data_IF_892398978090
#
_entry.id   IF_892398978090
#
_cell.length_a   1.000
_cell.length_b   1.000
_cell.length_c   1.000
_cell.angle_alpha   90.00
_cell.angle_beta   90.00
_cell.angle_gamma   90.00
#
_symmetry.space_group_name_H-M   'P 1'
#
loop_
_entity.id
_entity.type
_entity.pdbx_description
1 polymer ?
#
# COMPACT_ATOMS: atom_id res chain seq x y z
N UNK A 1 37.55 -59.03 7.07
CA UNK A 1 37.99 -58.44 5.67
C UNK A 1 38.86 -57.04 5.97
N UNK A 2 40.25 -57.03 5.91
CA UNK A 2 40.93 -55.72 5.67
C UNK A 2 41.00 -54.83 5.05
N UNK A 3 41.01 -53.39 5.23
CA UNK A 3 41.68 -52.52 4.59
C UNK A 3 41.43 -51.99 2.82
N UNK A 4 40.96 -50.75 2.75
CA UNK A 4 42.49 -49.67 2.72
C UNK A 4 41.45 -48.42 2.36
N UNK A 5 41.87 -47.13 3.36
CA UNK A 5 41.67 -45.76 3.03
C UNK A 5 42.20 -45.46 1.42
N UNK A 6 41.84 -44.62 0.90
CA UNK A 6 42.59 -43.45 -0.01
C UNK A 6 42.01 -42.25 0.51
N UNK A 7 42.72 -41.25 0.86
CA UNK A 7 42.16 -39.50 0.84
C UNK A 7 43.14 -39.32 -0.13
N UNK A 8 42.00 -38.40 -1.22
CA UNK A 8 42.48 -37.47 -2.24
C UNK A 8 42.26 -36.00 -1.53
N UNK A 9 43.55 -35.38 -1.46
CA UNK A 9 43.19 -33.79 -1.36
C UNK A 9 43.67 -33.11 -2.42
N UNK A 10 42.93 -31.89 -3.19
CA UNK A 10 43.26 -31.09 -4.23
C UNK A 10 42.62 -29.83 -4.41
N UNK A 11 43.33 -29.06 -3.78
CA UNK A 11 42.78 -27.79 -3.49
C UNK A 11 42.98 -27.14 -4.86
N UNK A 12 42.73 -25.75 -5.46
CA UNK A 12 42.24 -24.48 -4.80
C UNK A 12 41.06 -23.81 -5.75
N UNK A 13 40.38 -22.89 -5.71
CA UNK A 13 40.45 -21.40 -5.94
C UNK A 13 39.95 -21.07 -7.14
N UNK A 14 38.29 -20.85 -7.04
CA UNK A 14 38.19 -19.83 -7.72
C UNK A 14 37.19 -18.65 -7.32
N UNK A 15 37.36 -17.53 -7.04
CA UNK A 15 36.75 -16.00 -6.60
C UNK A 15 35.41 -16.24 -7.65
N UNK A 16 34.29 -16.53 -6.82
CA UNK A 16 33.05 -15.00 -7.57
C UNK A 16 33.64 -14.22 -7.11
N UNK A 17 33.36 -13.67 -8.00
CA UNK A 17 33.63 -11.97 -7.71
C UNK A 17 31.68 -11.96 -7.95
N UNK A 18 31.89 -10.76 -6.93
CA UNK A 18 30.67 -10.05 -7.19
C UNK A 18 30.23 -9.10 -8.61
N UNK A 19 29.11 -8.40 -9.01
CA UNK A 19 28.94 -7.73 -10.40
C UNK A 19 28.49 -8.50 -11.56
N UNK A 20 27.07 -9.24 -10.47
CA UNK A 20 26.34 -9.32 -11.68
C UNK A 20 25.33 -8.75 -12.27
N UNK A 21 26.30 -7.26 -12.91
CA UNK A 21 25.15 -6.73 -13.30
C UNK A 21 24.01 -6.79 -14.32
N UNK A 22 22.89 -6.52 -13.92
CA UNK A 22 21.96 -6.84 -14.90
C UNK A 22 21.47 -5.71 -15.43
N UNK A 23 22.07 -5.90 -17.17
CA UNK A 23 22.07 -5.05 -18.16
C UNK A 23 21.24 -4.78 -18.52
N UNK A 24 20.48 -4.01 -17.70
CA UNK A 24 18.63 -3.45 -18.68
C UNK A 24 19.27 -2.80 -20.25
N UNK A 25 18.66 -3.41 -21.21
CA UNK A 25 18.72 -2.71 -22.44
C UNK A 25 17.71 -1.45 -22.29
N UNK A 26 17.98 -0.51 -22.44
CA UNK A 26 16.98 0.57 -22.82
C UNK A 26 17.15 1.95 -22.02
N UNK A 27 18.23 2.66 -21.83
CA UNK A 27 18.39 3.82 -21.26
C UNK A 27 17.30 5.18 -22.47
N UNK A 28 16.40 5.26 -22.36
CA UNK A 28 15.32 5.86 -21.94
C UNK A 28 15.77 7.17 -21.97
N UNK A 29 16.90 7.69 -22.56
CA UNK A 29 17.62 9.16 -22.72
C UNK A 29 16.59 10.14 -22.88
N UNK A 30 15.94 10.92 -22.15
CA UNK A 30 14.89 12.91 -22.52
C UNK A 30 13.20 12.32 -23.02
N UNK A 31 12.53 11.81 -22.16
CA UNK A 31 11.18 12.86 -22.25
C UNK A 31 10.48 12.35 -20.98
N UNK A 32 10.73 13.27 -20.50
CA UNK A 32 9.95 13.82 -19.19
C UNK A 32 10.21 15.13 -19.21
N UNK A 33 10.06 16.23 -20.03
CA UNK A 33 9.65 17.58 -19.78
C UNK A 33 8.20 17.75 -19.86
N UNK A 34 7.79 18.38 -18.82
CA UNK A 34 6.35 18.91 -18.27
C UNK A 34 5.21 17.87 -18.41
N UNK A 35 5.09 16.99 -17.08
CA UNK A 35 4.47 16.99 -16.37
C UNK A 35 4.10 18.33 -14.99
N UNK A 36 3.71 19.22 -15.34
CA UNK A 36 2.95 19.93 -14.06
C UNK A 36 2.55 19.51 -13.04
N UNK A 37 3.52 19.38 -12.08
CA UNK A 37 3.09 18.58 -10.78
C UNK A 37 2.05 19.11 -10.08
N UNK A 38 1.39 20.57 -10.30
CA UNK A 38 0.80 21.24 -9.11
C UNK A 38 -0.48 21.01 -9.53
N UNK A 39 -0.96 20.25 -9.77
CA UNK A 39 -2.62 19.67 -9.58
C UNK A 39 -2.66 18.32 -9.14
N UNK A 40 -2.07 17.61 -7.84
CA UNK A 40 -2.44 17.01 -7.18
C UNK A 40 -3.45 17.56 -6.52
N UNK A 41 -5.00 17.71 -6.12
CA UNK A 41 -5.99 17.82 -6.00
C UNK A 41 -5.65 17.45 -4.22
N UNK A 42 -6.10 19.16 -3.27
CA UNK A 42 -6.10 18.46 -1.76
C UNK A 42 -7.41 17.93 -1.61
N UNK A 43 -7.24 16.37 -2.03
CA UNK A 43 -8.77 15.47 -2.13
C UNK A 43 -8.30 15.01 -0.50
N UNK A 44 -8.80 15.09 0.60
CA UNK A 44 -9.73 14.19 1.46
C UNK A 44 -8.26 13.87 2.56
N UNK A 45 -7.89 14.87 3.58
CA UNK A 45 -7.87 14.11 4.93
C UNK A 45 -8.15 14.56 6.31
N UNK A 46 -8.94 16.06 5.90
CA UNK A 46 -9.61 16.77 7.13
C UNK A 46 -10.69 16.79 7.23
N UNK A 47 -11.76 16.02 6.10
CA UNK A 47 -13.45 15.54 6.25
C UNK A 47 -13.75 14.71 6.71
N UNK A 48 -13.06 14.09 7.76
CA UNK A 48 -13.85 13.62 9.37
C UNK A 48 -14.67 14.06 9.30
N UNK A 49 -16.00 14.69 8.50
CA UNK A 49 -17.18 15.45 9.09
C UNK A 49 -17.74 14.65 10.38
N UNK A 50 -18.37 15.42 10.58
CA UNK A 50 -19.41 15.23 11.84
C UNK A 50 -20.30 13.26 11.22
N UNK A 51 -20.06 11.99 11.93
CA UNK A 51 -20.49 11.11 11.27
C UNK A 51 -21.83 11.33 10.62
N UNK A 52 -22.21 11.56 9.50
CA UNK A 52 -23.45 11.68 8.98
C UNK A 52 -24.64 10.82 9.72
N UNK A 53 -25.18 11.52 10.68
CA UNK A 53 -26.23 11.15 10.99
C UNK A 53 -27.20 10.10 10.00
N UNK A 54 -26.99 8.69 10.40
CA UNK A 54 -28.50 7.69 9.39
C UNK A 54 -29.56 8.15 9.07
N UNK A 55 -29.88 7.49 8.06
CA UNK A 55 -30.85 8.53 7.30
C UNK A 55 -32.37 8.49 8.31
N UNK A 56 -32.70 10.29 8.64
CA UNK A 56 -33.93 10.71 9.49
C UNK A 56 -34.71 9.51 9.37
N UNK A 57 -35.65 9.25 10.21
CA UNK A 57 -36.99 8.49 10.69
C UNK A 57 -37.80 8.33 9.13
N UNK A 58 -38.02 10.07 8.84
CA UNK A 58 -38.48 9.61 7.65
C UNK A 58 -38.10 10.00 6.11
N UNK A 59 -36.67 9.58 6.12
CA UNK A 59 -35.89 8.92 4.78
C UNK A 59 -36.58 7.69 5.17
N UNK A 60 -35.95 6.96 6.43
CA UNK A 60 -36.30 5.34 6.26
C UNK A 60 -37.50 4.79 6.09
N UNK A 61 -38.72 5.90 6.20
CA UNK A 61 -40.30 5.66 6.25
C UNK A 61 -40.45 5.76 4.40
N UNK A 62 -39.70 6.42 3.85
CA UNK A 62 -39.69 6.94 2.27
C UNK A 62 -38.92 5.86 1.65
N UNK A 63 -37.90 5.07 2.34
CA UNK A 63 -37.26 4.34 1.19
C UNK A 63 -37.96 2.84 1.71
N UNK A 64 -39.10 2.32 2.52
CA UNK A 64 -40.01 1.51 2.87
C UNK A 64 -40.75 1.05 1.74
N UNK A 65 -41.60 2.55 0.93
CA UNK A 65 -42.45 2.60 -0.20
C UNK A 65 -41.84 1.95 -0.93
N UNK A 66 -40.69 1.63 -1.41
CA UNK A 66 -39.57 1.80 -2.79
C UNK A 66 -39.01 0.29 -2.72
N UNK A 67 -39.27 -0.71 -2.33
CA UNK A 67 -38.22 -2.12 -1.80
C UNK A 67 -37.23 -1.91 -2.82
N UNK A 68 -36.64 -1.82 -4.17
CA UNK A 68 -35.78 -1.59 -5.02
C UNK A 68 -34.59 -0.34 -5.14
N UNK A 69 -34.72 0.79 -3.93
CA UNK A 69 -34.76 1.89 -4.36
C UNK A 69 -33.98 1.76 -2.46
N UNK A 70 -34.83 0.83 -1.69
CA UNK A 70 -33.92 0.66 -0.24
C UNK A 70 -32.87 -0.84 -0.14
N UNK A 71 -33.10 -1.48 -1.11
CA UNK A 71 -32.03 -2.54 -1.67
C UNK A 71 -31.18 -1.63 -1.93
N UNK A 72 -30.78 -0.91 -3.34
CA UNK A 72 -29.79 0.52 -3.71
C UNK A 72 -29.30 0.76 -2.74
N UNK A 73 -29.58 1.33 -1.66
CA UNK A 73 -29.08 2.08 -0.38
C UNK A 73 -28.31 1.05 0.36
N UNK A 74 -29.00 0.12 0.41
CA UNK A 74 -28.42 -1.35 1.75
C UNK A 74 -27.06 -1.65 0.50
N UNK A 75 -27.21 -1.49 -0.99
CA UNK A 75 -25.72 -2.38 -1.75
C UNK A 75 -24.70 -0.72 -0.97
N UNK A 76 -25.09 -0.10 -1.14
CA UNK A 76 -24.17 1.55 -1.32
C UNK A 76 -23.61 1.34 0.21
N UNK A 77 -24.51 1.14 1.58
CA UNK A 77 -23.77 1.14 2.63
C UNK A 77 -23.22 -0.02 2.68
N UNK A 78 -23.36 -1.13 2.35
CA UNK A 78 -22.39 -2.27 2.41
C UNK A 78 -20.99 -1.94 1.88
N UNK A 79 -21.14 -1.43 0.94
CA UNK A 79 -20.19 -1.09 -0.02
C UNK A 79 -18.92 0.21 0.85
N UNK A 80 -19.67 0.42 1.54
CA UNK A 80 -19.12 1.56 2.81
C UNK A 80 -18.10 1.22 3.68
N UNK A 81 -18.88 0.15 3.94
CA UNK A 81 -18.51 -0.93 5.34
C UNK A 81 -17.19 -1.74 4.59
N UNK A 82 -17.56 -2.24 3.69
CA UNK A 82 -16.31 -2.81 2.95
C UNK A 82 -15.10 -2.24 3.04
N UNK A 83 -15.45 -0.91 2.24
CA UNK A 83 -13.93 0.06 1.82
C UNK A 83 -14.02 0.11 3.32
N UNK A 84 -14.07 1.18 4.40
CA UNK A 84 -13.78 1.23 5.41
C UNK A 84 -12.71 -0.18 6.50
N UNK A 85 -13.22 -1.21 6.07
CA UNK A 85 -12.24 -2.25 6.42
C UNK A 85 -11.68 -2.89 5.70
N UNK A 86 -11.50 -2.38 4.57
CA UNK A 86 -10.38 -2.65 3.89
C UNK A 86 -8.91 -1.50 3.53
N UNK A 87 -9.62 0.00 4.52
CA UNK A 87 -8.73 0.80 4.93
C UNK A 87 -8.06 0.37 5.74
N UNK A 88 -8.91 -0.01 7.07
CA UNK A 88 -8.22 -0.72 7.98
C UNK A 88 -6.97 -1.47 7.74
N UNK A 89 -6.84 -2.34 7.13
CA UNK A 89 -6.25 -3.99 6.73
C UNK A 89 -4.77 -2.73 5.73
N UNK A 90 -5.74 -2.00 5.27
CA UNK A 90 -4.32 -1.00 4.32
C UNK A 90 -3.52 -0.98 5.55
N UNK A 91 -3.65 0.12 6.30
CA UNK A 91 -2.95 0.67 7.11
C UNK A 91 -2.03 -0.12 8.51
N UNK A 92 -2.84 -1.42 8.71
CA UNK A 92 -2.43 -2.15 9.65
C UNK A 92 -1.16 -2.73 8.58
N UNK A 93 -1.36 -3.05 7.14
CA UNK A 93 -0.18 -3.85 6.55
C UNK A 93 1.16 -2.64 6.34
N UNK A 94 0.87 -1.61 6.13
CA UNK A 94 1.71 -0.46 6.01
C UNK A 94 2.80 -0.04 7.28
N UNK A 95 1.51 -0.53 8.79
CA UNK A 95 2.23 -0.46 10.46
C UNK A 95 3.23 -1.14 9.83
N UNK A 96 3.07 -2.22 9.90
CA UNK A 96 3.45 -3.79 9.61
C UNK A 96 4.86 -3.63 9.22
N UNK A 97 4.57 -3.66 7.59
CA UNK A 97 5.94 -3.19 6.52
C UNK A 97 6.98 -2.17 7.71
N UNK A 98 6.08 -1.03 8.22
CA UNK A 98 6.89 0.21 9.01
C UNK A 98 8.03 -0.50 9.70
N UNK A 99 6.98 -0.98 10.82
CA UNK A 99 8.15 -2.17 11.73
C UNK A 99 8.84 -2.82 11.48
N UNK A 100 8.97 -3.37 10.19
CA UNK A 100 10.04 -4.36 9.77
C UNK A 100 11.14 -2.99 8.95
N UNK A 101 10.78 -1.93 9.17
CA UNK A 101 12.49 -1.18 8.46
C UNK A 101 11.91 -1.15 7.13
N UNK A 102 10.93 -1.21 6.63
CA UNK A 102 10.76 -0.63 5.39
C UNK A 102 10.84 1.05 5.46
N UNK A 103 11.57 1.61 4.16
CA UNK A 103 11.43 3.19 4.17
C UNK A 103 9.61 3.59 3.44
N UNK A 104 9.37 5.33 3.86
CA UNK A 104 8.27 6.00 3.30
C UNK A 104 8.24 5.75 2.04
N UNK A 105 9.71 6.24 1.28
CA UNK A 105 9.80 6.09 -0.19
C UNK A 105 9.19 4.87 -0.91
N UNK A 106 9.87 3.69 -0.16
CA UNK A 106 9.26 2.01 -0.89
C UNK A 106 7.59 2.19 -0.71
N UNK A 107 6.96 2.75 0.62
CA UNK A 107 5.70 2.35 0.86
C UNK A 107 4.99 3.59 -0.42
N UNK A 108 5.51 4.94 -0.48
CA UNK A 108 5.03 5.50 -1.19
C UNK A 108 4.16 4.99 -2.41
N UNK A 109 5.79 4.54 -3.07
CA UNK A 109 5.90 4.21 -4.56
C UNK A 109 4.72 2.78 -5.09
N UNK A 110 5.10 1.80 -3.47
CA UNK A 110 4.01 0.80 -3.75
C UNK A 110 2.40 1.46 -3.16
N UNK A 111 1.96 2.27 -2.85
CA UNK A 111 0.55 3.07 -2.88
C UNK A 111 0.11 3.76 -3.81
N UNK A 112 1.10 4.25 -4.50
CA UNK A 112 0.91 5.39 -5.76
C UNK A 112 1.30 6.55 -5.74
N UNK A 113 2.12 7.09 -4.35
CA UNK A 113 1.81 8.22 -3.41
C UNK A 113 3.21 8.52 -3.19
N UNK A 114 3.68 9.81 -3.17
CA UNK A 114 4.77 10.36 -3.09
C UNK A 114 5.21 9.78 -1.02
N UNK A 115 6.62 9.78 -1.12
CA UNK A 115 6.65 9.25 0.37
C UNK A 115 6.81 9.99 1.76
N UNK A 116 6.33 11.59 1.16
CA UNK A 116 5.42 12.37 2.47
C UNK A 116 4.33 12.37 2.56
N UNK A 117 3.29 12.08 1.48
CA UNK A 117 2.17 11.47 1.11
C UNK A 117 1.83 10.50 1.78
N UNK A 118 2.89 9.04 1.88
CA UNK A 118 2.66 8.26 2.90
C UNK A 118 3.20 8.67 4.68
N UNK A 119 4.13 9.38 4.88
CA UNK A 119 4.48 9.34 6.00
C UNK A 119 3.21 10.44 6.46
N UNK A 120 2.50 11.27 6.44
CA UNK A 120 1.30 11.68 6.38
C UNK A 120 0.12 10.94 6.91
N UNK A 121 -0.02 10.22 5.94
CA UNK A 121 -1.06 9.90 6.14
C UNK A 121 -0.89 8.41 7.20
N UNK A 122 -0.36 7.70 7.15
CA UNK A 122 0.25 6.70 8.13
C UNK A 122 0.91 6.71 8.73
N UNK A 123 1.88 8.00 9.23
CA UNK A 123 3.16 8.13 10.17
C UNK A 123 2.18 8.51 11.55
N UNK A 124 0.95 9.64 11.46
CA UNK A 124 0.86 9.47 12.82
C UNK A 124 0.38 8.72 14.05
N UNK A 125 0.33 7.28 13.52
CA UNK A 125 0.01 6.63 14.29
C UNK A 125 1.24 6.09 15.00
N UNK A 126 2.35 6.07 14.42
CA UNK A 126 3.62 5.66 14.96
C UNK A 126 4.43 6.94 15.66
N UNK A 127 3.47 8.04 15.95
CA UNK A 127 4.01 8.91 16.97
C UNK A 127 3.15 9.19 18.81
N UNK A 128 2.67 8.15 18.78
CA UNK A 128 1.93 7.79 19.91
C UNK A 128 2.81 7.68 20.94
N UNK A 129 3.81 8.59 21.43
CA UNK A 129 4.47 8.38 22.84
C UNK A 129 4.32 10.14 23.66
#
# INVERSE_FOLDING_TARGET
MSSKRKVSRGRPGSRLTAGGGVKFPGQVAGQFAGLDDDDVDDWDDDRRGPVRPGPGPGAARRLQKKPDQAAAVGRVVDGVAQLDAARDKLRDAVLAARGCGVSWAVLGTSLGITAEGARTRYGRDLGGE
#
